data_IF_946795648936
#
_entry.id   IF_946795648936
#
_cell.length_a   1.000
_cell.length_b   1.000
_cell.length_c   1.000
_cell.angle_alpha   90.00
_cell.angle_beta   90.00
_cell.angle_gamma   90.00
#
_symmetry.space_group_name_H-M   'P 1'
#
loop_
_entity.id
_entity.type
_entity.pdbx_description
1 polymer ?
#
# COMPACT_ATOMS: atom_id res chain seq x y z
N UNK A 1 6.93 3.00 -29.74
CA UNK A 1 7.75 2.62 -28.03
C UNK A 1 6.96 4.22 -27.60
N UNK A 2 6.41 3.61 -26.56
CA UNK A 2 5.93 4.32 -25.47
C UNK A 2 6.89 5.27 -24.31
N UNK A 3 6.95 6.19 -24.40
CA UNK A 3 7.92 6.73 -23.62
C UNK A 3 7.37 6.57 -22.08
N UNK A 4 7.97 5.83 -21.28
CA UNK A 4 7.91 5.15 -19.76
C UNK A 4 7.86 6.70 -19.06
N UNK A 5 8.49 7.58 -19.43
CA UNK A 5 8.90 8.79 -18.35
C UNK A 5 7.71 9.46 -18.12
N UNK A 6 6.15 8.89 -18.23
CA UNK A 6 5.29 9.28 -17.46
C UNK A 6 4.59 8.64 -17.20
N UNK A 7 4.66 7.35 -16.88
CA UNK A 7 4.13 6.12 -15.63
C UNK A 7 4.48 6.22 -14.47
N UNK A 8 3.63 6.83 -14.24
CA UNK A 8 3.67 7.32 -12.50
C UNK A 8 2.83 5.79 -11.83
N UNK A 9 3.94 5.18 -10.84
CA UNK A 9 3.60 4.28 -9.78
C UNK A 9 3.11 4.73 -8.08
N UNK A 10 2.11 4.08 -8.04
CA UNK A 10 1.80 4.72 -6.57
C UNK A 10 1.47 3.43 -5.20
N UNK A 11 2.07 3.01 -4.51
CA UNK A 11 1.82 1.94 -3.52
C UNK A 11 0.87 2.68 -2.35
N UNK A 12 0.24 2.13 -2.33
CA UNK A 12 -1.14 2.30 -1.18
C UNK A 12 -1.60 1.26 -0.54
N UNK A 13 -1.63 1.76 0.84
CA UNK A 13 -1.68 0.21 1.57
C UNK A 13 -3.14 0.85 2.32
N UNK A 14 -4.24 -0.08 2.06
CA UNK A 14 -5.87 -0.74 2.88
C UNK A 14 -6.67 0.93 2.20
N UNK A 15 -7.29 0.98 3.37
CA UNK A 15 -8.57 1.95 3.57
C UNK A 15 -8.21 3.56 2.57
N UNK A 16 -7.42 3.54 1.79
CA UNK A 16 -7.13 4.47 0.53
C UNK A 16 -8.74 4.07 -0.64
N UNK A 17 -9.51 3.60 -0.50
CA UNK A 17 -10.40 3.89 -1.53
C UNK A 17 -10.67 4.33 -2.37
N UNK A 18 -10.73 5.69 -2.04
CA UNK A 18 -11.13 6.76 -2.57
C UNK A 18 -9.98 7.25 -3.47
N UNK A 19 -8.77 7.18 -2.70
CA UNK A 19 -7.46 7.56 -3.23
C UNK A 19 -7.04 6.77 -4.06
N UNK A 20 -7.25 5.59 -4.03
CA UNK A 20 -7.16 4.59 -4.88
C UNK A 20 -8.00 4.55 -6.54
N UNK A 21 -9.48 4.87 -5.76
CA UNK A 21 -10.25 5.52 -7.52
C UNK A 21 -9.96 6.62 -7.86
N UNK A 22 -9.14 7.95 -7.02
CA UNK A 22 -8.98 8.87 -8.07
C UNK A 22 -7.57 8.45 -8.96
N UNK A 23 -6.40 7.42 -8.37
CA UNK A 23 -5.11 7.40 -9.67
C UNK A 23 -5.78 6.61 -10.02
N UNK A 24 -6.58 5.69 -10.26
CA UNK A 24 -6.53 4.91 -11.08
C UNK A 24 -7.17 5.45 -12.74
N UNK A 25 -8.35 6.48 -12.18
CA UNK A 25 -8.36 7.78 -13.91
C UNK A 25 -7.28 8.17 -13.76
N UNK A 26 -6.29 8.31 -13.54
CA UNK A 26 -5.05 8.84 -14.28
C UNK A 26 -4.38 7.73 -15.19
N UNK A 27 -4.69 8.84 -16.40
CA UNK A 27 -4.04 7.67 -17.68
C UNK A 27 -2.58 7.51 -17.41
N UNK A 28 -1.91 6.39 -17.97
CA UNK A 28 -0.96 5.56 -17.41
C UNK A 28 -0.36 5.84 -16.38
N UNK A 29 -0.64 5.11 -15.01
CA UNK A 29 -0.91 4.91 -13.78
C UNK A 29 -0.90 3.55 -13.66
N UNK A 30 0.17 3.07 -12.82
CA UNK A 30 0.06 1.63 -11.96
C UNK A 30 0.18 2.04 -10.69
N UNK A 31 -0.87 1.67 -9.54
CA UNK A 31 -1.18 1.83 -8.49
C UNK A 31 -1.33 0.30 -7.83
N UNK A 32 -0.27 0.54 -6.98
CA UNK A 32 -0.15 -1.08 -6.02
C UNK A 32 -1.10 -0.76 -5.14
N UNK A 33 -1.83 -1.78 -4.97
CA UNK A 33 -3.08 -1.53 -4.08
C UNK A 33 -2.03 -2.77 -2.79
N UNK A 34 -2.32 -2.56 -1.96
CA UNK A 34 -1.83 -3.33 -0.34
C UNK A 34 -2.81 -3.39 0.18
N UNK A 35 -3.30 -5.13 0.28
CA UNK A 35 -4.15 -6.01 0.61
C UNK A 35 -3.95 -6.76 1.93
N UNK A 36 -4.50 -7.13 2.48
CA UNK A 36 -4.21 -7.74 3.76
C UNK A 36 -4.58 -9.51 3.40
N UNK A 37 -5.35 -9.88 2.39
CA UNK A 37 -5.40 -11.47 1.81
C UNK A 37 -6.36 -10.98 0.59
N UNK A 38 -5.85 -11.94 -0.19
CA UNK A 38 -6.48 -11.58 -1.81
C UNK A 38 -8.07 -12.52 -2.25
N UNK A 39 -8.16 -13.36 -0.84
CA UNK A 39 -9.51 -13.86 -0.92
C UNK A 39 -11.14 -12.89 -0.53
N UNK A 40 -10.63 -12.14 -0.02
CA UNK A 40 -11.55 -10.86 0.47
C UNK A 40 -12.12 -10.07 -0.62
N UNK A 41 -13.47 -10.26 -0.75
CA UNK A 41 -14.32 -9.02 -0.96
C UNK A 41 -13.71 -7.89 -2.24
N UNK A 42 -12.88 -7.08 -1.24
CA UNK A 42 -12.97 -6.16 -1.41
C UNK A 42 -11.27 -6.38 -2.46
N UNK A 43 -10.27 -7.04 -2.08
CA UNK A 43 -9.27 -7.63 -2.78
C UNK A 43 -9.56 -7.94 -4.15
N UNK A 44 -10.81 -8.67 -4.01
CA UNK A 44 -11.30 -9.66 -5.80
C UNK A 44 -12.34 -8.20 -6.30
N UNK A 45 -12.67 -7.30 -5.91
CA UNK A 45 -13.52 -6.30 -6.23
C UNK A 45 -12.65 -5.17 -7.17
N UNK A 46 -11.12 -5.02 -6.77
CA UNK A 46 -10.50 -4.49 -7.26
C UNK A 46 -10.03 -4.91 -9.10
N UNK A 47 -10.46 -6.01 -9.40
CA UNK A 47 -10.68 -6.11 -11.10
C UNK A 47 -11.46 -5.49 -11.72
N UNK A 48 -12.66 -5.72 -11.32
CA UNK A 48 -13.84 -4.52 -11.61
C UNK A 48 -14.06 -3.37 -11.92
N UNK A 49 -12.86 -2.57 -11.31
CA UNK A 49 -13.00 -1.20 -11.21
C UNK A 49 -12.36 -0.46 -12.56
N UNK A 50 -13.80 0.61 -13.01
CA UNK A 50 -13.09 1.13 -14.03
C UNK A 50 -11.51 1.97 -14.32
N UNK A 51 -10.74 1.22 -15.51
CA UNK A 51 -9.18 2.26 -15.37
C UNK A 51 -9.23 3.35 -16.42
N UNK A 52 -8.93 3.98 -16.07
CA UNK A 52 -8.31 5.17 -17.36
C UNK A 52 -7.28 4.43 -18.03
N UNK A 53 -6.69 5.17 -19.41
CA UNK A 53 -5.88 4.21 -20.63
C UNK A 53 -4.64 4.25 -20.14
N UNK A 54 -4.10 3.00 -20.71
CA UNK A 54 -2.56 2.80 -20.31
C UNK A 54 -2.53 2.73 -18.39
N UNK A 55 -3.78 2.55 -17.61
CA UNK A 55 -3.52 2.10 -16.16
C UNK A 55 -3.60 0.77 -15.97
N UNK A 56 -2.57 0.32 -14.53
CA UNK A 56 -2.82 -0.88 -13.86
C UNK A 56 -3.54 -0.95 -12.90
N UNK A 57 -3.69 -1.62 -11.88
CA UNK A 57 -3.47 -2.50 -10.61
C UNK A 57 -2.70 -3.91 -10.00
N UNK A 58 -2.14 -3.28 -9.01
CA UNK A 58 -1.49 -4.70 -8.85
C UNK A 58 -1.80 -4.84 -7.43
N UNK A 59 -2.61 -6.08 -7.32
CA UNK A 59 -2.70 -6.80 -5.95
C UNK A 59 -1.49 -7.30 -5.30
N UNK A 60 -1.58 -6.59 -4.10
CA UNK A 60 0.11 -6.65 -3.15
C UNK A 60 -0.53 -7.41 -1.99
N UNK A 61 0.01 -7.98 -0.99
CA UNK A 61 0.08 -8.66 0.14
C UNK A 61 0.87 -7.80 1.25
N UNK A 62 0.86 -7.44 2.12
CA UNK A 62 1.55 -6.24 2.83
C UNK A 62 0.56 -6.13 3.61
N UNK A 63 1.34 -6.54 5.02
CA UNK A 63 1.16 -6.33 6.74
C UNK A 63 1.73 -5.12 7.01
N UNK A 64 1.13 -4.40 7.78
CA UNK A 64 1.76 -3.40 9.19
C UNK A 64 2.13 -3.98 9.96
N UNK A 65 1.93 -5.06 10.60
CA UNK A 65 2.24 -5.70 11.73
C UNK A 65 2.84 -6.69 11.84
N UNK A 66 3.09 -6.86 10.68
CA UNK A 66 4.91 -7.95 10.46
C UNK A 66 5.47 -6.85 9.53
N UNK A 67 6.56 -7.14 10.31
CA UNK A 67 7.83 -6.91 10.14
C UNK A 67 8.38 -7.09 8.98
N UNK A 68 8.88 -8.67 8.61
CA UNK A 68 8.78 -9.13 7.35
C UNK A 68 8.12 -8.79 5.76
N UNK A 69 6.48 -8.64 6.01
CA UNK A 69 5.57 -8.55 4.90
C UNK A 69 6.09 -6.90 3.91
N UNK A 70 6.91 -6.27 4.37
CA UNK A 70 6.85 -5.23 3.35
C UNK A 70 7.98 -5.81 2.58
N UNK A 71 8.79 -6.45 3.35
CA UNK A 71 10.60 -6.45 2.57
C UNK A 71 9.79 -7.78 1.40
N UNK A 72 9.20 -8.77 1.85
CA UNK A 72 8.94 -9.67 0.96
C UNK A 72 7.95 -8.94 0.23
N UNK A 73 6.86 -8.35 0.62
CA UNK A 73 6.40 -7.61 -0.65
C UNK A 73 6.79 -6.76 -1.86
N UNK A 74 8.18 -6.04 -1.79
CA UNK A 74 9.48 -5.41 -2.38
C UNK A 74 10.14 -6.70 -3.42
N UNK A 75 10.06 -7.56 -2.58
CA UNK A 75 11.03 -8.43 -3.01
C UNK A 75 9.93 -9.07 -4.63
N UNK A 76 8.84 -9.32 -4.27
CA UNK A 76 7.96 -9.80 -5.46
C UNK A 76 7.47 -8.88 -6.05
N UNK A 77 7.66 -6.92 -6.19
CA UNK A 77 7.11 -6.59 -6.49
C UNK A 77 8.47 -6.41 -7.83
N UNK A 78 10.04 -6.65 -7.22
CA UNK A 78 11.59 -6.79 -8.17
C UNK A 78 11.00 -7.92 -9.39
N UNK A 79 11.05 -9.34 -8.41
CA UNK A 79 10.50 -11.10 -8.86
C UNK A 79 9.94 -11.06 -9.55
N UNK A 80 8.74 -10.53 -9.79
CA UNK A 80 7.48 -10.81 -10.31
C UNK A 80 7.07 -9.69 -11.39
N UNK A 81 7.39 -8.60 -11.12
CA UNK A 81 6.87 -7.41 -11.60
C UNK A 81 7.89 -6.43 -12.70
N UNK A 82 8.87 -6.98 -12.29
CA UNK A 82 10.22 -6.70 -12.61
C UNK A 82 10.53 -5.08 -12.71
N UNK A 83 9.76 -4.81 -11.35
CA UNK A 83 9.35 -3.26 -10.65
C UNK A 83 11.20 -2.66 -10.39
N UNK A 84 11.66 -1.53 -11.10
CA UNK A 84 12.80 -1.11 -10.52
C UNK A 84 12.67 -0.03 -10.06
N UNK A 85 11.21 1.02 -10.00
CA UNK A 85 11.12 2.31 -8.61
C UNK A 85 9.61 1.98 -9.01
N UNK A 86 9.24 3.16 -7.69
CA UNK A 86 8.17 3.05 -7.16
C UNK A 86 8.20 5.32 -7.00
N UNK A 87 7.30 5.59 -7.85
CA UNK A 87 7.48 7.26 -7.75
C UNK A 87 6.81 7.52 -6.10
N UNK A 88 6.07 6.74 -5.66
CA UNK A 88 5.27 7.63 -4.36
C UNK A 88 4.88 6.09 -3.60
N UNK A 89 5.07 6.25 -2.47
CA UNK A 89 4.67 5.44 -1.49
C UNK A 89 3.47 5.87 -0.40
N UNK A 90 2.18 5.52 0.03
CA UNK A 90 0.89 6.44 0.40
C UNK A 90 1.11 5.30 1.46
N UNK A 91 2.24 4.91 2.79
CA UNK A 91 1.29 4.42 3.95
C UNK A 91 0.23 4.97 4.90
N UNK A 92 -0.95 4.51 4.33
CA UNK A 92 -2.31 5.43 4.45
C UNK A 92 -2.73 3.78 5.42
N UNK A 93 -2.22 2.69 5.61
CA UNK A 93 -3.24 1.93 6.89
C UNK A 93 -3.17 2.42 8.28
N UNK A 94 -4.42 2.61 8.53
CA UNK A 94 -4.01 2.67 10.19
C UNK A 94 -5.50 2.15 10.94
N UNK A 95 -5.31 2.42 12.25
CA UNK A 95 -6.17 1.36 13.20
C UNK A 95 -6.49 2.78 14.14
N UNK A 96 -8.13 2.36 14.51
CA UNK A 96 -8.11 3.57 15.64
C UNK A 96 -9.53 1.94 16.58
N UNK A 97 -9.26 1.12 17.35
CA UNK A 97 -10.00 0.20 17.84
C UNK A 97 -10.47 0.71 19.21
N UNK A 98 -9.67 1.66 19.82
CA UNK A 98 -9.82 2.41 21.47
C UNK A 98 -10.40 3.44 21.20
N UNK A 99 -11.68 3.65 22.04
CA UNK A 99 -12.12 5.56 21.95
C UNK A 99 -12.67 6.32 23.12
N UNK A 100 -12.25 5.56 24.55
CA UNK A 100 -12.30 5.89 25.89
C UNK A 100 -11.13 6.63 25.99
N UNK A 101 -11.17 7.43 27.16
CA UNK A 101 -10.88 8.28 28.00
C UNK A 101 -9.17 7.84 27.96
N UNK A 102 -8.00 9.08 27.64
CA UNK A 102 -6.90 8.80 28.01
C UNK A 102 -6.48 8.38 28.71
N UNK A 103 -7.37 8.67 30.26
CA UNK A 103 -6.89 8.34 32.00
C UNK A 103 -7.16 7.01 31.58
N UNK A 104 -8.26 6.18 31.06
CA UNK A 104 -8.60 4.62 31.06
C UNK A 104 -7.63 3.65 29.53
N UNK A 105 -7.39 4.44 28.78
CA UNK A 105 -6.70 3.48 27.86
C UNK A 105 -5.55 2.40 28.26
N UNK A 106 -6.45 1.47 28.12
CA UNK A 106 -5.35 0.52 28.18
C UNK A 106 -4.22 0.33 27.19
N UNK A 107 -2.83 0.13 28.23
CA UNK A 107 -1.64 0.31 27.25
C UNK A 107 -1.54 -0.86 26.10
N UNK A 108 -2.29 -1.78 25.93
CA UNK A 108 -2.22 -2.68 25.23
C UNK A 108 -2.82 -2.17 23.47
N UNK A 109 -3.91 -1.25 23.86
CA UNK A 109 -4.71 -0.30 22.97
C UNK A 109 -3.73 -0.04 22.11
N UNK A 110 -3.14 0.83 23.30
CA UNK A 110 -1.89 2.21 22.69
C UNK A 110 -0.71 1.80 21.72
N UNK A 111 -0.47 0.68 21.93
CA UNK A 111 0.99 -0.17 21.75
C UNK A 111 0.61 -1.10 20.13
N UNK A 112 -0.83 -1.18 20.37
CA UNK A 112 -1.28 -2.32 18.72
C UNK A 112 -1.30 -0.89 18.05
N UNK A 113 -1.84 0.58 18.18
CA UNK A 113 -2.03 2.04 17.57
C UNK A 113 -0.51 2.22 17.28
N UNK A 114 0.58 2.55 17.73
CA UNK A 114 1.64 2.21 17.87
C UNK A 114 2.11 1.29 16.66
N UNK A 115 2.03 0.04 16.90
CA UNK A 115 2.22 -0.91 15.64
C UNK A 115 2.11 -0.39 14.64
N UNK A 116 0.89 -0.21 14.34
CA UNK A 116 0.16 -0.53 12.88
C UNK A 116 0.30 0.84 12.36
N UNK A 117 0.35 2.19 13.18
CA UNK A 117 0.12 3.26 12.40
C UNK A 117 1.56 4.81 12.57
N UNK A 118 1.93 4.11 13.44
CA UNK A 118 3.88 4.51 13.13
C UNK A 118 5.11 3.44 12.92
N UNK A 119 5.13 2.00 13.49
CA UNK A 119 6.07 1.11 13.20
C UNK A 119 6.00 0.81 12.02
N UNK A 120 4.51 0.05 11.36
CA UNK A 120 4.04 -0.24 10.46
C UNK A 120 4.91 0.77 9.06
N UNK A 121 4.56 2.47 9.45
CA UNK A 121 5.13 3.02 8.13
C UNK A 121 6.16 2.87 8.02
N UNK A 122 7.19 3.29 9.36
CA UNK A 122 8.50 3.18 9.19
C UNK A 122 8.89 2.20 8.42
N UNK A 123 8.29 0.62 9.00
CA UNK A 123 8.63 -0.37 8.02
C UNK A 123 8.98 -0.50 6.82
N UNK A 124 7.38 -0.17 6.70
CA UNK A 124 7.38 -0.07 4.59
C UNK A 124 8.21 1.15 3.68
N UNK A 125 8.48 2.38 4.77
CA UNK A 125 9.30 3.33 4.14
C UNK A 125 10.98 2.45 4.01
N UNK A 126 11.09 1.93 5.19
CA UNK A 126 12.48 1.04 5.19
C UNK A 126 12.49 0.08 3.62
N UNK A 127 11.73 -0.70 3.73
CA UNK A 127 11.12 -1.91 2.71
C UNK A 127 11.25 -1.67 1.36
N UNK A 128 10.76 -0.20 1.35
CA UNK A 128 10.57 0.57 -0.15
C UNK A 128 12.13 1.40 -0.73
N UNK A 129 12.76 1.13 0.51
CA UNK A 129 13.95 2.25 -0.04
C UNK A 129 14.74 1.64 -1.44
N UNK A 130 14.91 0.22 -1.13
CA UNK A 130 15.32 0.02 -2.50
C UNK A 130 14.77 0.22 -4.12
N UNK A 131 13.36 0.65 -3.84
CA UNK A 131 12.50 0.90 -5.11
C UNK A 131 12.43 2.49 -4.98
N UNK A 132 12.93 3.40 -4.14
CA UNK A 132 12.87 4.76 -4.03
C UNK A 132 13.60 5.45 -4.09
N UNK A 133 15.21 4.88 -4.87
CA UNK A 133 15.43 6.01 -4.56
C UNK A 133 16.67 5.76 -6.51
N UNK A 134 16.99 7.01 -7.04
CA UNK A 134 17.64 7.05 -8.25
C UNK A 134 18.70 6.74 -8.23
#
# INVERSE_FOLDING_TARGET
MVDDRYLRTFLITRLGGGLLEALIQRPKTTVIAGVRDFSSATSKSLSDLPLATGTRIIPLLVSSTDELSPHQAVEKLQNTHGMKYIDVVIANTGISQYYGEASETPLSEVREHFEVNTIGVLTLYQATLPLSVD
#
